data_IF_894070773250
#
_entry.id   IF_894070773250
#
_cell.length_a   1.000
_cell.length_b   1.000
_cell.length_c   1.000
_cell.angle_alpha   90.00
_cell.angle_beta   90.00
_cell.angle_gamma   90.00
#
_symmetry.space_group_name_H-M   'P 1'
#
loop_
_entity.id
_entity.type
_entity.pdbx_description
1 polymer ?
#
# COMPACT_ATOMS: atom_id res chain seq x y z
N UNK A 1 -26.00 -7.51 -15.06
CA UNK A 1 -25.51 -8.08 -13.98
C UNK A 1 -24.80 -6.89 -12.79
N UNK A 2 -23.75 -5.97 -13.09
CA UNK A 2 -23.63 -4.86 -11.90
C UNK A 2 -24.25 -4.30 -11.30
N UNK A 3 -25.32 -3.70 -11.82
CA UNK A 3 -26.54 -3.35 -11.19
C UNK A 3 -27.33 -3.62 -10.65
N UNK A 4 -28.07 -4.65 -10.88
CA UNK A 4 -28.71 -5.16 -9.83
C UNK A 4 -27.66 -6.17 -8.19
N UNK A 5 -26.52 -6.10 -8.61
CA UNK A 5 -25.57 -6.47 -7.73
C UNK A 5 -25.73 -5.09 -6.45
N UNK A 6 -25.48 -4.09 -7.25
CA UNK A 6 -24.97 -2.88 -6.41
C UNK A 6 -26.54 -2.67 -5.77
N UNK A 7 -27.36 -2.76 -6.21
CA UNK A 7 -28.81 -2.47 -5.78
C UNK A 7 -29.09 -3.44 -4.51
N UNK A 8 -28.26 -4.55 -4.80
CA UNK A 8 -29.18 -5.74 -3.82
C UNK A 8 -28.18 -5.32 -2.35
N UNK A 9 -26.70 -5.11 -2.79
CA UNK A 9 -26.16 -4.58 -1.27
C UNK A 9 -26.27 -3.16 -0.82
N UNK A 10 -26.91 -2.28 -1.65
CA UNK A 10 -27.26 -1.31 -1.18
C UNK A 10 -28.52 -1.07 -0.25
N UNK A 11 -29.82 -2.31 -0.60
CA UNK A 11 -30.58 -2.78 0.38
C UNK A 11 -30.20 -3.67 1.37
N UNK A 12 -29.02 -4.49 1.62
CA UNK A 12 -28.47 -5.15 2.40
C UNK A 12 -27.49 -4.23 3.55
N UNK A 13 -27.24 -3.16 3.24
CA UNK A 13 -26.79 -1.96 4.15
C UNK A 13 -27.80 -1.30 4.78
N UNK A 14 -28.72 -1.53 4.66
CA UNK A 14 -29.68 -0.64 5.37
C UNK A 14 -29.98 -1.37 6.37
N UNK A 15 -29.29 -2.60 6.72
CA UNK A 15 -29.46 -3.79 8.19
C UNK A 15 -28.45 -3.83 8.78
N UNK A 16 -27.01 -3.42 8.26
CA UNK A 16 -25.63 -4.00 8.68
C UNK A 16 -24.96 -2.48 8.75
N UNK A 17 -25.21 -1.52 8.02
CA UNK A 17 -24.44 -0.53 7.45
C UNK A 17 -23.23 -0.87 6.15
N UNK A 18 -22.82 -1.91 6.08
CA UNK A 18 -22.02 -2.85 5.35
C UNK A 18 -22.58 -2.72 3.93
N UNK A 19 -21.20 -2.62 2.72
CA UNK A 19 -21.84 -2.36 1.30
C UNK A 19 -19.89 -2.99 1.46
N UNK A 20 -20.03 -4.08 0.60
CA UNK A 20 -19.01 -4.80 -0.89
C UNK A 20 -19.32 -5.30 -1.43
N UNK A 21 -19.05 -4.19 -2.84
CA UNK A 21 -19.08 -4.47 -4.04
C UNK A 21 -17.93 -5.18 -4.96
N UNK A 22 -18.08 -6.05 -5.51
CA UNK A 22 -16.93 -6.53 -6.22
C UNK A 22 -17.11 -6.16 -8.07
N UNK A 23 -16.39 -5.62 -8.93
CA UNK A 23 -16.73 -4.84 -9.79
C UNK A 23 -15.38 -4.98 -10.85
N UNK A 24 -14.33 -5.84 -10.01
CA UNK A 24 -13.64 -6.01 -10.84
C UNK A 24 -13.29 -6.52 -12.35
N UNK A 25 -12.35 -6.33 -13.49
CA UNK A 25 -12.71 -6.93 -14.64
C UNK A 25 -13.88 -6.58 -15.55
N UNK A 26 -14.88 -5.72 -15.05
CA UNK A 26 -16.05 -5.53 -16.05
C UNK A 26 -15.96 -4.18 -16.90
N UNK A 27 -15.25 -4.01 -17.68
CA UNK A 27 -15.01 -2.71 -18.35
C UNK A 27 -15.70 -1.28 -18.15
N UNK A 28 -16.00 -1.38 -16.51
CA UNK A 28 -16.79 0.19 -15.94
C UNK A 28 -16.00 1.17 -15.92
N UNK A 29 -16.42 2.27 -17.00
CA UNK A 29 -16.29 3.56 -17.63
C UNK A 29 -16.54 4.39 -16.43
N UNK A 30 -16.41 6.21 -16.68
CA UNK A 30 -16.35 7.01 -15.55
C UNK A 30 -18.19 6.98 -15.44
N UNK A 31 -18.68 6.77 -16.47
CA UNK A 31 -20.71 7.07 -16.63
C UNK A 31 -21.22 5.63 -15.85
N UNK A 32 -20.61 4.41 -16.02
CA UNK A 32 -21.13 3.78 -15.64
C UNK A 32 -20.83 3.51 -14.21
N UNK A 33 -19.40 3.87 -13.68
CA UNK A 33 -19.71 4.05 -11.84
C UNK A 33 -20.59 4.50 -11.38
N UNK A 34 -20.60 6.29 -11.96
CA UNK A 34 -21.85 7.51 -11.61
C UNK A 34 -22.70 6.88 -11.49
N UNK A 35 -23.57 5.94 -12.72
CA UNK A 35 -24.49 5.04 -12.23
C UNK A 35 -24.58 4.41 -11.15
N UNK A 36 -23.86 3.55 -11.22
CA UNK A 36 -23.93 2.63 -10.54
C UNK A 36 -23.64 2.93 -8.96
N UNK A 37 -22.96 4.20 -8.25
CA UNK A 37 -22.96 4.73 -7.35
C UNK A 37 -24.04 5.58 -6.92
N UNK A 38 -25.04 6.24 -7.72
CA UNK A 38 -26.22 6.73 -8.28
C UNK A 38 -27.50 6.19 -7.57
N UNK A 39 -26.95 4.86 -8.01
CA UNK A 39 -28.38 3.97 -7.76
C UNK A 39 -27.23 3.06 -6.28
N UNK A 40 -26.56 3.31 -5.76
CA UNK A 40 -26.48 2.77 -4.22
C UNK A 40 -26.98 4.35 -3.31
N UNK A 41 -26.85 5.54 -3.77
CA UNK A 41 -27.44 6.75 -3.00
C UNK A 41 -28.88 6.75 -2.20
N UNK A 42 -28.82 5.69 -1.40
CA UNK A 42 -29.63 5.85 -0.42
C UNK A 42 -29.50 5.69 1.29
N UNK A 43 -28.25 5.67 1.44
CA UNK A 43 -27.83 5.00 2.54
C UNK A 43 -27.14 6.04 3.64
N UNK A 44 -27.75 6.61 4.46
CA UNK A 44 -26.88 7.64 5.62
C UNK A 44 -26.90 6.63 6.44
N UNK A 45 -26.76 5.19 6.53
CA UNK A 45 -25.99 4.47 7.32
C UNK A 45 -25.37 3.55 7.13
N UNK A 46 -24.31 3.74 6.14
CA UNK A 46 -23.00 2.87 5.81
C UNK A 46 -21.87 3.32 6.46
N UNK A 47 -21.42 2.55 7.11
CA UNK A 47 -20.47 2.56 8.08
C UNK A 47 -19.07 1.69 7.92
N UNK A 48 -19.41 1.00 6.60
CA UNK A 48 -18.24 -0.22 6.13
C UNK A 48 -18.41 0.07 4.57
N UNK A 49 -17.06 0.54 3.77
CA UNK A 49 -17.77 0.05 2.33
C UNK A 49 -16.16 -0.27 1.42
N UNK A 50 -16.59 -1.82 0.92
CA UNK A 50 -15.92 -2.14 -0.20
C UNK A 50 -16.11 -1.66 -1.36
N UNK A 51 -15.52 -1.46 -1.77
CA UNK A 51 -15.35 -1.36 -3.73
C UNK A 51 -14.03 -1.99 -4.53
N UNK A 52 -14.16 -3.34 -5.09
CA UNK A 52 -13.24 -3.96 -5.80
C UNK A 52 -13.61 -3.19 -7.39
N UNK A 53 -12.77 -2.35 -7.51
CA UNK A 53 -12.77 -1.77 -8.93
C UNK A 53 -11.05 -2.31 -10.13
N UNK A 54 -10.68 -3.27 -9.54
CA UNK A 54 -9.18 -3.56 -10.28
C UNK A 54 -10.02 -3.72 -11.80
N UNK A 55 -8.64 -3.74 -12.68
CA UNK A 55 -8.84 -3.28 -14.00
C UNK A 55 -10.33 -3.40 -14.97
N UNK A 56 -10.35 -1.73 -14.66
CA UNK A 56 -11.95 -0.80 -15.15
C UNK A 56 -11.07 -0.17 -15.69
N UNK A 57 -11.69 1.15 -16.59
CA UNK A 57 -11.55 2.03 -17.26
C UNK A 57 -12.00 3.63 -16.81
N UNK A 58 -12.58 3.83 -15.63
CA UNK A 58 -12.79 4.59 -15.14
C UNK A 58 -12.45 5.64 -14.78
N UNK A 59 -10.24 6.09 -14.66
CA UNK A 59 -9.82 6.94 -15.38
C UNK A 59 -10.43 8.37 -14.35
N UNK A 60 -9.93 9.71 -14.39
CA UNK A 60 -9.88 10.53 -13.68
C UNK A 60 -11.10 11.13 -13.06
N UNK A 61 -11.77 11.01 -14.06
CA UNK A 61 -13.65 11.64 -13.87
C UNK A 61 -14.58 10.53 -13.37
N UNK A 62 -14.05 9.32 -13.26
CA UNK A 62 -14.56 8.04 -12.12
C UNK A 62 -14.06 8.19 -11.01
N UNK A 63 -12.77 8.24 -11.04
CA UNK A 63 -12.16 8.85 -9.41
C UNK A 63 -12.90 9.99 -8.82
N UNK A 64 -12.80 11.05 -9.43
CA UNK A 64 -13.71 12.28 -8.98
C UNK A 64 -15.08 12.13 -8.55
N UNK A 65 -16.03 11.40 -9.64
CA UNK A 65 -17.38 10.94 -9.24
C UNK A 65 -17.54 10.07 -7.74
N UNK A 66 -16.45 9.10 -7.96
CA UNK A 66 -15.86 8.07 -6.68
C UNK A 66 -15.80 9.07 -5.30
N UNK A 67 -14.36 10.08 -4.79
CA UNK A 67 -14.75 10.75 -4.15
C UNK A 67 -15.85 11.99 -3.68
N UNK A 68 -16.59 12.77 -5.01
CA UNK A 68 -17.79 13.00 -4.98
C UNK A 68 -18.62 12.15 -3.93
N UNK A 69 -19.28 10.87 -4.45
CA UNK A 69 -19.88 9.79 -3.65
C UNK A 69 -19.09 9.36 -2.46
N UNK A 70 -18.17 9.22 -1.92
CA UNK A 70 -17.57 8.72 -0.65
C UNK A 70 -18.32 10.07 0.44
N UNK A 71 -17.69 11.83 -0.13
CA UNK A 71 -18.11 12.69 0.69
C UNK A 71 -19.57 13.24 1.57
N UNK A 72 -20.43 11.82 0.85
CA UNK A 72 -22.06 12.02 0.98
C UNK A 72 -22.08 10.48 2.12
N UNK A 73 -20.81 9.88 2.69
CA UNK A 73 -21.40 9.07 3.65
C UNK A 73 -20.50 9.39 4.89
N UNK A 74 -21.20 9.67 5.25
CA UNK A 74 -21.19 11.09 6.76
C UNK A 74 -20.48 10.09 7.79
N UNK A 75 -21.23 8.73 7.91
CA UNK A 75 -21.01 7.81 9.07
C UNK A 75 -19.78 7.08 8.30
N UNK A 76 -19.36 6.87 7.74
CA UNK A 76 -17.95 6.11 6.82
C UNK A 76 -16.86 5.66 8.18
N UNK A 77 -16.85 4.46 8.49
CA UNK A 77 -15.86 4.17 9.35
C UNK A 77 -14.76 3.38 8.91
N UNK A 78 -15.37 2.63 8.22
CA UNK A 78 -14.13 1.80 7.46
C UNK A 78 -14.04 1.52 5.58
N UNK A 79 -13.01 1.98 5.11
CA UNK A 79 -13.23 2.12 3.66
C UNK A 79 -12.02 1.35 2.75
N UNK A 80 -12.53 0.60 2.17
CA UNK A 80 -11.49 -0.74 1.14
C UNK A 80 -11.74 -0.28 0.03
N UNK A 81 -10.87 0.65 -1.04
CA UNK A 81 -10.91 1.24 -2.32
C UNK A 81 -9.40 0.03 -2.78
N UNK A 82 -9.64 -1.05 -3.43
CA UNK A 82 -8.87 -1.68 -5.03
C UNK A 82 -9.38 -0.48 -6.13
N UNK A 83 -8.39 -0.14 -6.84
CA UNK A 83 -8.33 0.72 -8.13
C UNK A 83 -7.13 0.50 -8.54
N UNK A 84 -6.62 -0.79 -9.09
CA UNK A 84 -5.26 -1.07 -9.58
C UNK A 84 -5.74 -1.43 -11.22
N UNK A 85 -4.78 -0.77 -12.11
CA UNK A 85 -4.94 -0.68 -13.43
C UNK A 85 -6.46 -0.02 -14.11
N UNK A 86 -6.49 1.40 -13.95
CA UNK A 86 -7.44 1.95 -13.86
C UNK A 86 -6.89 3.32 -14.65
N UNK A 87 -6.22 3.79 -14.93
CA UNK A 87 -5.23 4.54 -15.94
C UNK A 87 -5.79 5.99 -15.09
N UNK A 88 -5.49 6.22 -14.06
CA UNK A 88 -5.53 7.61 -13.65
C UNK A 88 -4.49 8.39 -13.58
N UNK A 89 -4.48 9.17 -13.59
CA UNK A 89 -3.64 10.61 -14.29
C UNK A 89 -3.50 11.51 -12.71
N UNK A 90 -2.03 12.15 -12.79
CA UNK A 90 -1.69 12.99 -11.38
C UNK A 90 -3.31 13.45 -11.34
N UNK A 91 -3.53 14.47 -12.40
CA UNK A 91 -5.08 15.36 -12.12
C UNK A 91 -5.98 14.42 -11.36
N UNK A 92 -6.16 13.21 -12.09
CA UNK A 92 -6.96 12.18 -11.25
C UNK A 92 -6.76 12.05 -9.84
N UNK A 93 -5.69 11.75 -9.46
CA UNK A 93 -5.39 11.39 -8.19
C UNK A 93 -5.15 12.74 -7.47
N UNK A 94 -5.36 13.90 -8.25
CA UNK A 94 -5.72 15.49 -7.05
C UNK A 94 -7.19 15.34 -6.60
N UNK A 95 -7.72 14.64 -7.58
CA UNK A 95 -9.34 14.80 -6.86
C UNK A 95 -9.71 14.45 -5.63
N UNK A 96 -8.92 13.22 -5.06
CA UNK A 96 -8.57 12.88 -3.46
C UNK A 96 -8.58 13.97 -2.80
N UNK A 97 -7.98 15.01 -2.76
CA UNK A 97 -7.37 16.10 -1.84
C UNK A 97 -8.91 16.74 -2.05
N UNK A 98 -10.47 16.52 -2.43
CA UNK A 98 -11.60 17.11 -2.43
C UNK A 98 -12.35 16.12 -1.10
N UNK A 99 -12.13 15.01 -1.13
CA UNK A 99 -12.54 14.48 0.28
C UNK A 99 -12.52 15.15 0.97
N UNK A 100 -13.86 15.54 1.63
CA UNK A 100 -14.15 15.79 2.82
C UNK A 100 -13.71 15.29 4.04
N UNK A 101 -12.61 15.96 5.23
CA UNK A 101 -12.40 15.14 5.98
C UNK A 101 -13.50 14.87 6.70
N UNK A 102 -13.70 13.02 7.02
CA UNK A 102 -14.28 12.12 8.04
C UNK A 102 -13.85 11.35 9.26
N UNK A 103 -14.06 12.66 10.03
CA UNK A 103 -13.36 12.02 11.51
C UNK A 103 -13.93 11.01 12.34
N UNK A 104 -14.61 10.68 11.52
CA UNK A 104 -15.14 8.57 11.74
C UNK A 104 -14.56 8.10 11.11
N UNK A 105 -13.79 8.03 9.92
CA UNK A 105 -12.85 7.25 9.51
C UNK A 105 -11.67 6.37 10.35
N UNK A 106 -11.88 5.19 10.45
CA UNK A 106 -10.40 4.95 11.74
C UNK A 106 -10.16 3.57 11.00
N UNK A 107 -10.49 3.56 9.12
CA UNK A 107 -9.71 2.14 8.96
C UNK A 107 -9.83 2.54 7.19
N UNK A 108 -8.70 2.46 6.82
CA UNK A 108 -8.53 2.70 5.27
C UNK A 108 -7.95 1.74 4.60
N UNK A 109 -7.96 0.95 3.68
CA UNK A 109 -7.48 0.39 3.00
C UNK A 109 -7.77 0.81 1.00
N UNK A 110 -6.29 1.27 0.71
CA UNK A 110 -6.05 1.82 -0.74
C UNK A 110 -5.57 1.07 -1.44
N UNK A 111 -5.70 0.09 -2.25
CA UNK A 111 -5.12 -0.52 -3.62
C UNK A 111 -4.96 0.45 -4.61
N UNK A 112 -3.68 1.15 -5.31
CA UNK A 112 -3.50 1.83 -6.41
C UNK A 112 -2.42 1.54 -7.11
N UNK A 113 -2.24 0.50 -7.32
CA UNK A 113 -1.05 -0.52 -7.99
C UNK A 113 -1.48 -0.41 -9.65
N UNK A 114 -0.16 -0.49 -10.29
CA UNK A 114 -0.26 -0.47 -11.78
C UNK A 114 -1.27 1.06 -12.54
N UNK A 115 -0.68 2.04 -11.67
CA UNK A 115 -1.35 3.28 -12.66
C UNK A 115 -0.35 4.51 -13.00
N UNK A 116 0.66 4.01 -13.09
CA UNK A 116 1.75 5.05 -13.30
C UNK A 116 1.53 6.39 -13.03
N UNK A 117 2.02 6.54 -11.75
CA UNK A 117 1.34 7.93 -10.82
C UNK A 117 2.52 9.00 -10.79
N UNK A 118 3.81 8.18 -10.89
CA UNK A 118 4.45 9.23 -10.54
C UNK A 118 4.93 9.79 -9.26
N UNK A 119 5.73 10.36 -9.00
CA UNK A 119 6.50 10.99 -7.88
C UNK A 119 5.31 11.88 -7.47
N UNK A 120 5.22 12.53 -8.45
CA UNK A 120 4.07 14.09 -7.99
C UNK A 120 2.26 13.70 -7.43
N UNK A 121 1.81 12.69 -8.49
CA UNK A 121 0.82 12.02 -7.51
C UNK A 121 0.86 11.75 -6.33
N UNK A 122 2.27 10.85 -6.16
CA UNK A 122 2.30 10.49 -4.38
C UNK A 122 2.40 11.43 -3.53
N UNK A 123 2.88 12.79 -3.60
CA UNK A 123 3.17 14.09 -2.93
C UNK A 123 1.23 14.18 -2.97
N UNK A 124 0.63 14.14 -3.70
CA UNK A 124 -0.60 14.02 -3.43
C UNK A 124 -1.37 13.11 -2.78
N UNK A 125 -1.09 12.04 -3.04
CA UNK A 125 -1.23 11.34 -2.15
C UNK A 125 -1.38 10.87 -1.02
N UNK A 126 0.34 11.89 -0.31
CA UNK A 126 0.56 11.65 0.70
C UNK A 126 -0.45 12.76 1.48
N UNK A 127 -0.61 14.04 1.06
CA UNK A 127 -1.14 15.16 1.39
C UNK A 127 -2.73 14.58 1.71
N UNK A 128 -3.18 13.68 1.12
CA UNK A 128 -4.77 13.09 1.02
C UNK A 128 -4.37 12.68 2.79
N UNK A 129 -3.64 11.35 2.68
CA UNK A 129 -3.39 10.87 3.74
C UNK A 129 -2.93 11.55 5.20
N UNK A 130 -2.43 12.60 5.06
CA UNK A 130 -1.97 13.44 6.29
C UNK A 130 -3.72 14.35 6.92
N UNK A 131 -4.29 14.25 5.84
CA UNK A 131 -5.83 14.69 6.25
C UNK A 131 -6.02 13.68 7.09
N UNK A 132 -6.29 12.32 7.09
CA UNK A 132 -6.71 11.14 7.99
C UNK A 132 -6.48 11.02 9.33
N UNK A 133 -6.53 12.49 10.12
CA UNK A 133 -5.97 11.55 11.59
C UNK A 133 -6.73 11.27 12.32
N UNK A 134 -7.99 10.65 12.10
CA UNK A 134 -8.85 9.59 12.90
C UNK A 134 -8.21 8.38 12.67
N UNK A 135 -7.47 8.28 11.56
CA UNK A 135 -7.26 6.47 10.72
C UNK A 135 -6.18 6.09 12.31
N UNK A 136 -6.63 4.62 12.09
CA UNK A 136 -6.01 4.07 13.43
C UNK A 136 -5.16 2.56 12.67
N UNK A 137 -5.82 1.99 11.49
CA UNK A 137 -5.84 1.38 10.42
C UNK A 137 -5.25 2.11 9.26
N UNK A 138 -4.27 1.76 8.87
CA UNK A 138 -3.71 2.04 7.29
C UNK A 138 -3.01 0.64 6.53
N UNK A 139 -4.16 0.44 5.53
CA UNK A 139 -3.21 -0.88 4.59
C UNK A 139 -3.13 0.26 3.20
N UNK A 140 -1.78 0.46 2.54
CA UNK A 140 -1.47 1.37 1.79
C UNK A 140 -0.95 0.44 0.33
N UNK A 141 -1.23 0.06 -0.14
CA UNK A 141 -0.95 -0.51 -1.54
C UNK A 141 -0.93 0.17 -2.91
N UNK A 142 0.60 0.60 -3.18
CA UNK A 142 1.12 1.17 -4.39
C UNK A 142 2.28 0.44 -4.66
N UNK A 143 2.18 -0.95 -5.13
CA UNK A 143 3.37 -1.69 -5.79
C UNK A 143 3.34 -1.15 -7.14
N UNK A 144 4.26 -1.10 -7.98
CA UNK A 144 4.22 -0.66 -9.24
C UNK A 144 3.68 1.15 -9.90
N UNK A 145 4.18 1.87 -8.73
CA UNK A 145 3.58 3.30 -8.99
C UNK A 145 4.81 4.49 -9.19
N UNK A 146 5.78 3.54 -9.94
CA UNK A 146 7.11 5.15 -9.88
C UNK A 146 7.39 5.27 -8.87
N UNK A 147 7.54 5.10 -7.67
CA UNK A 147 7.82 5.89 -6.41
C UNK A 147 9.34 6.97 -6.47
N UNK A 148 9.97 6.32 -6.64
CA UNK A 148 11.53 6.21 -6.20
C UNK A 148 11.60 6.64 -5.04
N UNK A 149 13.07 6.85 -4.71
CA UNK A 149 13.36 6.98 -3.00
C UNK A 149 12.74 8.26 -2.51
N UNK A 150 12.51 9.41 -3.18
CA UNK A 150 11.87 10.95 -2.54
C UNK A 150 10.18 10.73 -2.66
N UNK A 151 9.52 9.99 -3.33
CA UNK A 151 8.31 9.42 -2.90
C UNK A 151 8.24 8.77 -1.66
N UNK A 152 8.34 7.60 -1.91
CA UNK A 152 8.69 6.68 -1.19
C UNK A 152 8.86 7.01 0.83
N UNK A 153 9.91 8.24 0.40
CA UNK A 153 9.98 8.79 1.93
C UNK A 153 9.36 9.67 2.41
N UNK A 154 8.75 10.89 1.59
CA UNK A 154 7.98 11.79 1.48
C UNK A 154 6.04 10.68 1.74
N UNK A 155 5.99 10.09 1.54
CA UNK A 155 4.63 9.15 1.52
C UNK A 155 4.96 9.29 3.35
N UNK A 156 6.13 8.29 3.59
CA UNK A 156 6.13 7.95 5.00
C UNK A 156 6.51 9.10 6.02
N UNK A 157 6.87 10.40 5.61
CA UNK A 157 6.95 11.28 6.46
C UNK A 157 5.23 11.62 6.51
N UNK A 158 4.06 11.34 6.00
CA UNK A 158 3.00 11.83 5.87
C UNK A 158 1.95 11.07 6.70
N UNK A 159 2.56 9.73 6.47
CA UNK A 159 2.09 8.56 7.44
C UNK A 159 2.36 8.64 8.65
N UNK A 160 3.46 9.03 8.99
CA UNK A 160 4.36 9.51 10.58
C UNK A 160 3.11 10.71 10.97
N UNK A 161 2.64 11.40 10.45
CA UNK A 161 1.56 12.60 11.03
C UNK A 161 0.39 11.98 11.81
N UNK A 162 -0.10 10.60 11.32
CA UNK A 162 -1.37 10.06 11.84
C UNK A 162 -1.13 9.74 13.59
N UNK A 163 -1.22 10.64 14.12
CA UNK A 163 -1.09 10.14 15.71
C UNK A 163 -1.73 8.87 16.18
N UNK A 164 -2.97 8.70 15.81
CA UNK A 164 -3.71 7.62 16.26
C UNK A 164 -3.80 6.57 15.49
N UNK A 165 -2.59 6.30 14.31
CA UNK A 165 -2.49 5.22 13.88
C UNK A 165 -1.86 3.78 14.70
N UNK A 166 -2.33 2.81 14.78
CA UNK A 166 -1.50 1.70 15.63
C UNK A 166 -1.80 0.35 15.10
N UNK A 167 -2.07 0.19 13.39
CA UNK A 167 -1.62 -0.59 12.29
C UNK A 167 -1.58 -0.27 11.10
N UNK A 168 -0.45 0.06 10.67
CA UNK A 168 0.37 0.27 9.24
C UNK A 168 0.57 -1.49 8.52
N UNK A 169 -0.04 -1.05 7.46
CA UNK A 169 0.74 -2.46 6.46
C UNK A 169 0.19 -1.37 4.73
N UNK A 170 2.09 -1.51 4.25
CA UNK A 170 2.32 -0.45 3.32
C UNK A 170 3.11 -1.17 2.61
N UNK A 171 3.03 -1.50 1.50
CA UNK A 171 3.21 -1.85 -0.17
C UNK A 171 3.80 -1.07 -0.81
N UNK A 172 4.79 -1.20 -1.07
CA UNK A 172 5.77 -0.13 -1.90
C UNK A 172 7.10 -0.74 -3.10
N UNK A 173 6.27 -2.26 -3.17
CA UNK A 173 6.94 -2.81 -4.16
C UNK A 173 6.93 -2.60 -5.53
N UNK A 174 8.23 -2.80 -6.37
CA UNK A 174 7.89 -2.21 -7.77
C UNK A 174 8.46 -0.85 -7.83
N UNK A 175 8.93 -0.15 -7.51
CA UNK A 175 8.82 1.08 -7.23
C UNK A 175 10.17 2.27 -7.53
N UNK A 176 11.38 1.79 -8.23
CA UNK A 176 12.88 2.05 -8.02
C UNK A 176 13.37 2.54 -6.54
N UNK A 177 13.08 2.10 -5.25
CA UNK A 177 13.57 2.27 -4.28
C UNK A 177 14.44 1.46 -4.15
N UNK A 178 15.71 2.44 -3.55
CA UNK A 178 17.39 1.86 -3.19
C UNK A 178 17.10 1.41 -1.65
N UNK A 179 18.30 1.64 -1.30
CA UNK A 179 18.65 1.08 0.12
C UNK A 179 18.30 2.76 1.01
N UNK A 180 19.08 3.50 0.50
CA UNK A 180 18.79 5.00 0.99
C UNK A 180 17.26 5.21 0.93
N UNK A 181 16.60 5.16 0.63
CA UNK A 181 15.35 5.10 0.12
C UNK A 181 14.49 4.64 1.46
N UNK A 182 14.81 2.95 1.51
CA UNK A 182 13.85 2.36 2.39
C UNK A 182 14.47 2.31 3.84
N UNK A 183 16.05 2.33 3.80
CA UNK A 183 16.49 3.00 5.23
C UNK A 183 15.93 4.50 5.89
N UNK A 184 15.63 5.50 4.65
CA UNK A 184 15.31 6.55 5.32
C UNK A 184 13.49 6.66 5.28
N UNK A 185 12.85 5.51 4.54
CA UNK A 185 10.98 5.57 4.91
C UNK A 185 10.99 4.91 6.10
N UNK A 186 11.89 4.04 6.68
CA UNK A 186 11.78 3.15 7.92
C UNK A 186 12.30 3.90 8.91
N UNK A 187 12.96 4.84 9.45
CA UNK A 187 13.34 5.50 10.16
C UNK A 187 12.16 6.54 10.32
N UNK A 188 11.54 6.93 9.15
CA UNK A 188 10.76 8.04 9.22
C UNK A 188 9.42 6.98 9.99
N UNK A 189 9.19 5.91 9.51
CA UNK A 189 7.77 4.70 10.24
C UNK A 189 8.17 4.68 11.32
N UNK A 190 9.65 4.39 11.93
CA UNK A 190 9.50 4.66 13.52
C UNK A 190 9.25 5.40 14.51
N UNK A 191 9.33 6.66 14.05
CA UNK A 191 8.44 7.60 14.82
C UNK A 191 7.11 7.31 15.27
N UNK A 192 6.34 6.41 14.78
CA UNK A 192 4.81 6.29 14.92
C UNK A 192 4.99 5.11 15.85
N UNK A 193 5.66 5.79 17.41
CA UNK A 193 5.52 4.67 18.47
C UNK A 193 4.54 4.22 19.02
N UNK A 194 3.49 4.71 18.08
CA UNK A 194 1.89 4.06 18.67
C UNK A 194 1.43 2.57 17.81
N UNK A 195 2.27 2.24 17.00
CA UNK A 195 2.20 1.31 16.38
C UNK A 195 2.09 -0.25 17.00
N UNK A 196 1.14 -1.09 16.79
CA UNK A 196 0.90 -2.25 17.37
C UNK A 196 1.30 -3.42 16.31
N UNK A 197 0.45 -2.85 15.29
CA UNK A 197 1.11 -4.06 13.67
C UNK A 197 1.70 -3.06 12.65
N UNK A 198 2.65 -4.02 11.78
CA UNK A 198 3.27 -3.17 11.20
C UNK A 198 3.43 -4.13 9.85
N UNK A 199 3.05 -4.12 8.93
CA UNK A 199 3.24 -5.17 7.38
C UNK A 199 4.64 -3.98 6.78
N UNK A 200 5.33 -4.39 6.02
CA UNK A 200 5.98 -3.84 5.61
C UNK A 200 6.86 -4.47 4.31
N UNK A 201 6.23 -3.86 2.95
CA UNK A 201 6.75 -4.77 1.84
C UNK A 201 7.08 -3.61 0.23
N UNK A 202 8.36 -3.35 0.94
CA UNK A 202 9.36 -2.39 -0.24
C UNK A 202 10.23 -2.93 -0.79
N UNK A 203 10.49 -4.03 -1.18
CA UNK A 203 11.23 -4.49 -2.05
C UNK A 203 11.15 -5.74 -2.57
N UNK A 204 9.88 -6.26 -2.64
CA UNK A 204 9.62 -7.87 -3.52
C UNK A 204 8.85 -7.54 -4.74
N UNK A 205 9.58 -7.94 -6.07
CA UNK A 205 9.24 -8.79 -6.77
C UNK A 205 8.77 -10.46 -6.85
N UNK A 206 7.55 -10.41 -7.16
CA UNK A 206 7.18 -11.86 -7.31
C UNK A 206 8.29 -12.48 -8.96
N UNK A 207 9.37 -12.87 -8.77
CA UNK A 207 9.82 -13.46 -9.93
C UNK A 207 9.35 -14.85 -10.08
N UNK A 208 8.37 -14.99 -11.11
CA UNK A 208 7.36 -16.12 -12.12
C UNK A 208 8.25 -16.64 -12.53
N UNK A 209 8.65 -17.79 -12.03
CA UNK A 209 9.60 -19.00 -12.56
C UNK A 209 9.26 -19.24 -14.19
N UNK A 210 8.74 -19.42 -14.69
CA UNK A 210 8.07 -19.55 -16.06
C UNK A 210 8.79 -18.64 -17.62
N UNK A 211 9.16 -17.76 -16.94
CA UNK A 211 9.57 -16.19 -16.99
C UNK A 211 11.46 -15.84 -17.43
N UNK A 212 11.67 -16.62 -16.70
CA UNK A 212 13.09 -16.17 -16.45
C UNK A 212 14.43 -16.18 -17.64
N UNK A 213 13.47 -16.47 -18.50
CA UNK A 213 14.65 -16.84 -19.99
C UNK A 213 14.62 -15.32 -21.08
N UNK A 214 13.52 -14.66 -20.65
CA UNK A 214 12.89 -13.21 -21.84
C UNK A 214 13.87 -12.15 -21.29
N UNK A 215 14.19 -12.19 -19.88
CA UNK A 215 14.15 -11.07 -18.76
C UNK A 215 15.76 -10.97 -18.95
N UNK A 216 16.79 -11.45 -19.60
CA UNK A 216 18.22 -11.50 -19.62
C UNK A 216 18.82 -9.81 -19.90
N UNK A 217 17.88 -8.95 -20.21
CA UNK A 217 18.32 -8.07 -20.51
C UNK A 217 17.74 -6.27 -19.73
N UNK A 218 16.67 -6.57 -18.96
CA UNK A 218 16.02 -5.72 -18.54
C UNK A 218 15.69 -6.02 -16.93
N UNK A 219 16.73 -5.39 -16.15
CA UNK A 219 15.72 -5.97 -14.61
C UNK A 219 16.20 -4.44 -14.03
N UNK A 220 15.60 -3.82 -14.40
CA UNK A 220 14.52 -2.17 -14.03
C UNK A 220 14.24 -2.70 -12.34
N UNK A 221 14.89 -2.99 -11.49
CA UNK A 221 13.83 -4.09 -10.32
C UNK A 221 14.64 -3.57 -9.01
N UNK A 222 13.48 -3.34 -8.21
CA UNK A 222 14.05 -2.96 -6.84
C UNK A 222 14.74 -4.10 -6.36
N UNK A 223 16.06 -3.85 -5.58
CA UNK A 223 16.51 -5.20 -4.91
C UNK A 223 17.30 -4.43 -3.66
N UNK A 224 17.40 -4.95 -2.56
CA UNK A 224 17.83 -3.75 -1.37
C UNK A 224 19.39 -4.97 -1.00
N UNK A 225 20.21 -4.36 -0.35
CA UNK A 225 21.20 -4.78 0.18
C UNK A 225 21.00 -5.73 1.45
N UNK A 226 21.77 -6.79 1.76
CA UNK A 226 21.68 -7.01 3.23
C UNK A 226 21.74 -6.21 4.49
N UNK A 227 22.53 -5.56 4.17
CA UNK A 227 23.10 -4.39 5.14
C UNK A 227 21.80 -3.59 5.81
N UNK A 228 20.73 -3.18 4.07
CA UNK A 228 19.53 -2.80 4.36
C UNK A 228 18.94 -3.45 5.18
N UNK A 229 18.83 -4.87 5.20
CA UNK A 229 17.88 -5.78 5.87
C UNK A 229 18.19 -6.10 7.26
N UNK A 230 19.27 -5.98 7.42
CA UNK A 230 19.86 -5.96 8.70
C UNK A 230 19.45 -4.89 9.65
N UNK A 231 19.79 -3.36 8.52
CA UNK A 231 19.61 -2.51 9.13
C UNK A 231 17.89 -2.23 9.92
N UNK A 232 17.00 -2.89 8.83
CA UNK A 232 15.87 -2.62 8.80
C UNK A 232 15.05 -3.40 9.73
N UNK A 233 15.97 -4.70 10.38
CA UNK A 233 15.26 -5.56 11.19
C UNK A 233 15.69 -4.99 12.75
N UNK A 234 16.34 -4.54 12.47
CA UNK A 234 17.66 -3.62 13.93
C UNK A 234 17.31 -2.39 14.61
N UNK A 235 16.23 -1.74 13.50
CA UNK A 235 15.83 -0.05 13.47
C UNK A 235 14.51 -0.27 13.75
N UNK A 236 13.41 -1.45 13.51
CA UNK A 236 12.02 -1.84 13.76
C UNK A 236 12.10 -2.41 15.32
N UNK A 237 13.29 -3.02 15.47
CA UNK A 237 13.68 -3.66 17.07
C UNK A 237 13.82 -2.95 18.12
N UNK A 238 14.44 -2.24 18.12
CA UNK A 238 15.40 -0.89 18.87
C UNK A 238 13.90 0.05 19.04
N UNK A 239 13.35 0.52 17.75
CA UNK A 239 12.59 1.55 18.45
C UNK A 239 11.15 1.64 18.48
N UNK A 240 10.48 0.76 17.87
CA UNK A 240 9.15 -0.14 18.28
C UNK A 240 9.15 -0.60 19.09
N UNK A 241 9.71 -1.00 20.10
CA UNK A 241 9.41 -1.60 21.69
C UNK A 241 7.86 -2.19 21.47
N UNK A 242 6.75 -1.43 21.41
CA UNK A 242 5.60 -1.80 21.67
C UNK A 242 4.99 -2.58 20.71
N UNK A 243 5.63 -3.26 19.43
CA UNK A 243 5.33 -3.58 18.24
C UNK A 243 4.98 -4.92 18.99
N UNK A 244 3.60 -5.43 18.66
CA UNK A 244 3.04 -6.68 18.36
C UNK A 244 2.97 -8.02 17.55
N UNK A 245 3.18 -7.15 16.30
CA UNK A 245 3.29 -7.76 15.08
C UNK A 245 3.75 -7.25 14.30
N UNK A 246 4.71 -7.76 13.25
CA UNK A 246 5.64 -7.33 12.51
C UNK A 246 5.73 -8.42 11.28
N UNK A 247 5.34 -7.93 10.25
CA UNK A 247 5.09 -9.00 9.14
C UNK A 247 6.08 -8.00 7.84
N UNK A 248 7.03 -8.83 7.50
CA UNK A 248 8.19 -8.62 6.71
C UNK A 248 8.38 -9.10 5.22
N UNK A 249 7.77 -8.84 4.16
CA UNK A 249 7.83 -9.71 2.88
C UNK A 249 9.44 -8.74 2.19
N UNK A 250 10.09 -9.23 2.27
CA UNK A 250 11.30 -8.78 2.17
C UNK A 250 12.25 -9.55 1.07
N UNK A 251 12.73 -9.47 -0.11
CA UNK A 251 13.60 -10.18 -0.76
C UNK A 251 14.99 -9.51 -1.12
N UNK A 252 15.79 -10.26 -1.09
CA UNK A 252 17.20 -9.44 -0.55
C UNK A 252 18.17 -10.31 -1.22
N UNK A 253 19.77 -9.90 -2.02
CA UNK A 253 20.84 -10.78 -2.24
C UNK A 253 22.16 -11.15 -1.14
N UNK A 254 22.95 -11.73 -1.11
CA UNK A 254 24.41 -11.84 -0.46
C UNK A 254 25.31 -12.16 -0.72
N UNK A 255 25.85 -11.76 -1.93
CA UNK A 255 27.30 -12.05 -2.49
C UNK A 255 27.93 -10.65 -2.96
N UNK A 256 29.50 -10.73 -2.43
CA UNK A 256 30.43 -9.63 -2.23
C UNK A 256 30.56 -8.95 -3.75
N UNK A 257 30.14 -9.99 -4.83
CA UNK A 257 30.76 -9.78 -6.12
C UNK A 257 29.72 -8.32 -6.47
N UNK A 258 28.55 -8.07 -5.96
CA UNK A 258 27.72 -6.81 -6.32
C UNK A 258 28.60 -5.48 -6.23
N UNK A 259 29.65 -5.32 -5.90
CA UNK A 259 30.50 -4.01 -5.57
C UNK A 259 30.69 -3.68 -6.59
N UNK A 260 31.01 -4.05 -7.52
CA UNK A 260 31.69 -3.81 -9.34
C UNK A 260 30.38 -3.18 -9.67
N UNK A 261 29.59 -3.61 -9.33
CA UNK A 261 28.48 -3.46 -10.26
C UNK A 261 27.32 -1.71 -10.06
N UNK A 262 27.86 -1.10 -8.74
CA UNK A 262 27.62 -0.11 -7.90
C UNK A 262 27.79 1.19 -9.30
N UNK A 263 28.64 0.89 -10.39
CA UNK A 263 29.01 2.46 -10.99
C UNK A 263 28.36 2.21 -12.31
N UNK A 264 28.07 1.43 -13.22
CA UNK A 264 27.30 1.27 -14.66
C UNK A 264 26.09 0.68 -14.79
N UNK A 265 25.36 0.55 -13.84
CA UNK A 265 23.42 0.47 -14.05
C UNK A 265 23.67 -1.35 -14.92
N UNK A 266 23.65 -2.24 -14.42
CA UNK A 266 23.43 -3.55 -14.88
C UNK A 266 24.37 -4.51 -15.67
N UNK A 267 24.39 -5.79 -15.96
CA UNK A 267 23.70 -6.88 -15.55
C UNK A 267 24.66 -8.26 -14.68
N UNK A 268 23.99 -8.99 -14.27
CA UNK A 268 24.60 -10.69 -14.09
C UNK A 268 24.44 -10.91 -12.63
N UNK A 269 23.23 -11.24 -12.25
CA UNK A 269 23.19 -12.05 -11.14
C UNK A 269 23.23 -13.69 -10.82
N UNK A 270 23.63 -14.32 -10.81
CA UNK A 270 23.54 -15.80 -10.51
C UNK A 270 22.43 -15.87 -9.10
N UNK A 271 21.32 -16.88 -9.43
CA UNK A 271 20.34 -17.20 -7.97
C UNK A 271 20.91 -17.97 -7.36
N UNK A 272 22.26 -17.88 -6.07
CA UNK A 272 21.93 -18.51 -4.77
C UNK A 272 21.92 -17.93 -3.25
N UNK A 273 21.47 -18.28 -2.70
CA UNK A 273 21.35 -18.15 -1.23
C UNK A 273 21.15 -17.08 -0.24
N UNK A 274 19.99 -16.91 -0.33
CA UNK A 274 19.02 -16.47 0.93
C UNK A 274 19.78 -16.77 2.26
N UNK A 275 19.35 -15.72 2.96
CA UNK A 275 19.58 -15.94 4.72
C UNK A 275 18.50 -16.85 4.29
N UNK A 276 18.53 -18.11 4.83
CA UNK A 276 17.66 -19.04 5.59
C UNK A 276 16.52 -18.81 6.83
N UNK A 277 15.06 -19.43 6.28
CA UNK A 277 14.57 -18.45 6.85
C UNK A 277 15.17 -18.83 8.74
N UNK A 278 15.66 -19.85 8.96
CA UNK A 278 16.20 -19.63 10.13
C UNK A 278 17.19 -18.27 10.56
N UNK A 279 18.02 -17.71 9.86
CA UNK A 279 18.75 -16.64 10.25
C UNK A 279 17.88 -15.93 10.64
N UNK A 280 16.95 -15.45 9.73
CA UNK A 280 15.85 -13.76 9.58
C UNK A 280 15.17 -14.45 10.81
N UNK A 281 15.20 -15.48 11.07
CA UNK A 281 14.01 -15.87 12.24
C UNK A 281 14.87 -15.50 13.51
N UNK A 282 16.03 -16.51 13.60
CA UNK A 282 17.11 -16.65 14.70
C UNK A 282 17.65 -14.47 14.98
N UNK A 283 17.74 -14.23 13.90
CA UNK A 283 18.26 -12.45 13.80
C UNK A 283 17.11 -11.61 14.52
N UNK A 284 15.34 -11.98 14.02
CA UNK A 284 14.48 -11.51 14.49
C UNK A 284 14.18 -11.80 16.46
N UNK A 285 14.22 -12.94 16.54
CA UNK A 285 14.11 -13.76 17.66
C UNK A 285 14.95 -12.73 18.56
N UNK A 286 16.31 -12.73 18.32
CA UNK A 286 17.35 -12.11 19.18
C UNK A 286 17.28 -10.87 19.61
N UNK A 287 16.70 -9.90 18.43
CA UNK A 287 15.81 -8.65 18.22
C UNK A 287 14.84 -8.56 19.33
N UNK A 288 13.97 -9.24 19.28
CA UNK A 288 12.34 -9.09 19.69
C UNK A 288 12.37 -9.78 20.69
N UNK A 289 13.29 -10.78 21.45
CA UNK A 289 13.00 -11.70 22.29
C UNK A 289 12.15 -11.29 23.88
N UNK A 290 12.18 -9.74 23.86
CA UNK A 290 11.74 -9.38 25.00
C UNK A 290 9.68 -8.95 24.92
N UNK A 291 9.24 -9.36 23.84
CA UNK A 291 7.96 -9.07 23.22
C UNK A 291 7.04 -10.35 22.99
N UNK A 292 6.60 -10.97 24.17
CA UNK A 292 5.48 -11.85 24.39
C UNK A 292 4.19 -11.87 23.20
N UNK A 293 4.17 -12.97 22.33
CA UNK A 293 3.49 -13.26 20.84
C UNK A 293 3.80 -12.75 20.03
N UNK A 294 4.63 -13.13 19.09
CA UNK A 294 4.84 -12.83 17.29
C UNK A 294 4.62 -13.89 16.63
N UNK A 295 3.59 -13.63 15.70
CA UNK A 295 3.43 -14.41 14.53
C UNK A 295 4.25 -13.56 13.45
N UNK A 296 5.38 -14.02 12.95
CA UNK A 296 6.52 -13.25 12.14
C UNK A 296 5.47 -14.68 10.63
N UNK A 297 5.47 -14.03 9.87
CA UNK A 297 5.35 -14.79 8.52
C UNK A 297 6.99 -14.16 7.51
N UNK A 298 7.02 -14.96 7.37
CA UNK A 298 8.31 -14.98 6.41
C UNK A 298 8.18 -16.10 5.30
#
# INVERSE_FOLDING_TARGET
>A
MSNQLALRESKNAQSNGEVNLNLQDKQIDSSRLKLLLSKALTNNFIQSLGLQLNGNIIGDKGLQELVSYLNTLQKLEKLSLFLSGNKFSIEGVQKLLNFKLNSNLKNLTLQLSNNMLGQEAIRVLGLFISKLSSLKQLNLILDNCDLGNCGAIYLCQQIKGLKKLNELYLNLNDNSITDNGVISSVNEICQIKSLASLGLDICSHKIDSQNCKQYQYQLYYNVISNDCVKYIIKTIGSQLTGLKVLNLDILYYTNQSCQLYKKQGYEGLEKDLIFSKSEISNLLENTFSQIQTKQIKI
#
